data_IF_061967651975
#
_entry.id   IF_061967651975
#
_cell.length_a   1.000
_cell.length_b   1.000
_cell.length_c   1.000
_cell.angle_alpha   90.00
_cell.angle_beta   90.00
_cell.angle_gamma   90.00
#
_symmetry.space_group_name_H-M   'P 1'
#
loop_
_entity.id
_entity.type
_entity.pdbx_description
1 polymer ?
#
# COMPACT_ATOMS: atom_id res chain seq x y z
N UNK A 1 5.83 14.75 -10.61
CA UNK A 1 4.83 14.77 -9.43
C UNK A 1 4.93 13.63 -8.94
N UNK A 2 6.02 13.33 -7.72
CA UNK A 2 6.45 12.36 -7.05
C UNK A 2 4.98 12.22 -5.54
N UNK A 3 4.28 11.27 -5.90
CA UNK A 3 3.16 10.85 -4.99
C UNK A 3 3.86 11.12 -3.87
N UNK A 4 3.67 11.75 -2.75
CA UNK A 4 3.68 12.30 -1.56
C UNK A 4 2.71 10.88 -0.77
N UNK A 5 2.80 9.84 -0.90
CA UNK A 5 1.91 8.61 0.19
C UNK A 5 0.89 9.83 1.04
N UNK A 6 0.77 10.83 1.58
CA UNK A 6 0.14 11.79 2.05
C UNK A 6 -0.98 11.57 1.45
N UNK A 7 -1.50 11.40 0.85
CA UNK A 7 -3.01 11.46 -0.30
C UNK A 7 -3.64 10.29 -0.19
N UNK A 8 -3.20 9.05 0.89
CA UNK A 8 -3.91 7.51 0.65
C UNK A 8 -4.27 7.58 1.53
N UNK A 9 -5.69 7.76 2.12
CA UNK A 9 -6.06 6.95 3.46
C UNK A 9 -5.70 5.43 3.27
N UNK A 10 -5.26 4.70 4.59
CA UNK A 10 -4.91 3.17 4.73
C UNK A 10 -6.58 2.99 4.90
N UNK A 11 -6.73 1.51 3.84
CA UNK A 11 -8.07 1.02 4.25
C UNK A 11 -7.31 -0.14 5.53
N UNK A 12 -7.87 -0.20 6.66
CA UNK A 12 -7.48 -1.39 7.58
C UNK A 12 -7.87 -2.81 8.13
N UNK A 13 -9.32 -2.32 7.55
CA UNK A 13 -10.25 -2.90 8.33
C UNK A 13 -11.18 -3.67 6.98
N UNK A 14 -11.28 -4.91 6.77
CA UNK A 14 -12.37 -5.84 5.68
C UNK A 14 -13.65 -5.03 5.68
N UNK A 15 -14.45 -4.38 6.83
CA UNK A 15 -15.38 -3.86 6.16
C UNK A 15 -15.81 -2.59 5.36
N UNK A 16 -14.64 -2.12 6.09
CA UNK A 16 -13.98 -0.98 4.94
C UNK A 16 -13.59 -1.49 3.83
N UNK A 17 -13.12 -2.16 3.85
CA UNK A 17 -12.79 -2.36 2.25
C UNK A 17 -13.31 -3.14 1.52
N UNK A 18 -14.26 -3.91 2.10
CA UNK A 18 -16.10 -3.73 1.07
C UNK A 18 -16.80 -2.86 0.52
N UNK A 19 -16.86 -2.31 1.59
CA UNK A 19 -17.59 -0.97 1.55
C UNK A 19 -17.21 -0.31 0.29
N UNK A 20 -15.69 -0.15 0.28
CA UNK A 20 -14.83 0.35 -0.98
C UNK A 20 -15.33 -0.31 -2.04
N UNK A 21 -15.14 -1.66 -2.30
CA UNK A 21 -14.63 -2.30 -3.83
C UNK A 21 -16.38 -2.11 -3.84
N UNK A 22 -17.18 -2.43 -2.80
CA UNK A 22 -19.07 -1.84 -3.56
C UNK A 22 -19.18 -0.70 -4.09
N UNK A 23 -18.58 0.34 -3.56
CA UNK A 23 -18.84 1.82 -3.90
C UNK A 23 -18.34 1.60 -5.56
N UNK A 24 -17.48 0.89 -5.70
CA UNK A 24 -16.94 1.25 -6.94
C UNK A 24 -17.25 0.25 -7.69
N UNK A 25 -17.93 -0.85 -7.63
CA UNK A 25 -18.46 -2.09 -8.79
C UNK A 25 -19.56 -1.88 -9.52
N UNK A 26 -20.43 -0.43 -9.06
CA UNK A 26 -21.21 0.31 -9.59
C UNK A 26 -20.59 0.93 -11.17
N UNK A 27 -19.43 1.18 -10.87
CA UNK A 27 -18.40 1.51 -12.30
C UNK A 27 -18.15 0.38 -13.09
N UNK A 28 -17.95 -0.34 -12.83
CA UNK A 28 -16.94 -1.44 -13.45
C UNK A 28 -16.91 -1.25 -14.80
N UNK A 29 -15.98 -1.14 -15.84
CA UNK A 29 -16.40 -1.32 -17.10
C UNK A 29 -16.93 0.38 -17.64
N UNK A 30 -17.29 1.07 -16.86
CA UNK A 30 -17.61 2.49 -17.11
C UNK A 30 -16.41 3.13 -17.00
N UNK A 31 -17.17 4.27 -18.05
CA UNK A 31 -16.28 5.46 -18.55
C UNK A 31 -16.19 6.46 -16.95
N UNK A 32 -15.41 7.10 -16.78
CA UNK A 32 -14.63 8.19 -15.89
C UNK A 32 -15.83 9.19 -15.80
N UNK A 33 -16.16 8.91 -14.37
CA UNK A 33 -17.21 10.12 -14.10
C UNK A 33 -16.83 10.85 -12.80
N UNK A 34 -15.75 11.42 -12.12
CA UNK A 34 -15.60 12.27 -11.27
C UNK A 34 -16.68 13.17 -10.31
N UNK A 35 -17.25 13.04 -10.73
CA UNK A 35 -18.63 13.99 -9.91
C UNK A 35 -19.61 13.12 -9.26
N UNK A 36 -20.16 12.09 -10.11
CA UNK A 36 -21.26 10.70 -9.78
C UNK A 36 -20.19 9.75 -8.67
N UNK A 37 -19.01 9.66 -8.96
CA UNK A 37 -18.43 8.72 -7.73
C UNK A 37 -17.90 9.46 -7.17
N UNK A 38 -17.42 11.04 -6.86
CA UNK A 38 -17.19 11.88 -6.14
C UNK A 38 -19.08 11.72 -4.79
N UNK A 39 -19.60 11.85 -5.44
CA UNK A 39 -21.02 12.15 -4.69
C UNK A 39 -21.60 10.43 -3.77
N UNK A 40 -21.20 9.60 -5.09
CA UNK A 40 -21.60 8.00 -4.17
C UNK A 40 -20.79 8.12 -3.29
N UNK A 41 -18.99 8.17 -3.33
CA UNK A 41 -18.64 7.66 -1.96
C UNK A 41 -18.77 8.82 -0.43
N UNK A 42 -19.47 9.83 -0.89
CA UNK A 42 -19.93 10.76 -0.04
C UNK A 42 -21.80 10.18 0.41
N UNK A 43 -22.00 9.48 -0.43
CA UNK A 43 -23.12 8.47 0.04
C UNK A 43 -22.94 7.45 0.75
N UNK A 44 -22.22 6.96 0.59
CA UNK A 44 -21.64 5.69 1.21
C UNK A 44 -20.71 6.03 2.19
N UNK A 45 -20.54 7.60 2.85
CA UNK A 45 -19.94 7.82 4.15
C UNK A 45 -18.43 7.43 4.29
N UNK A 46 -18.11 7.10 2.91
CA UNK A 46 -16.32 6.62 2.43
C UNK A 46 -15.31 8.05 2.74
N UNK A 47 -15.90 9.04 2.20
CA UNK A 47 -15.46 10.19 2.26
C UNK A 47 -16.14 11.28 2.81
N UNK A 48 -15.56 12.38 3.92
CA UNK A 48 -16.16 13.69 3.99
C UNK A 48 -16.68 14.52 2.68
N UNK A 49 -18.32 14.84 2.89
CA UNK A 49 -18.51 15.94 1.68
C UNK A 49 -17.76 17.00 1.64
N UNK A 50 -17.30 17.41 0.74
CA UNK A 50 -16.11 18.83 0.56
C UNK A 50 -16.99 19.60 0.30
N UNK A 51 -17.91 19.44 0.16
CA UNK A 51 -19.32 21.19 -0.45
C UNK A 51 -19.85 21.75 0.63
N UNK A 52 -19.75 23.06 0.53
CA UNK A 52 -20.28 23.81 1.36
C UNK A 52 -21.27 24.43 0.97
N UNK A 53 -21.89 25.00 1.72
CA UNK A 53 -23.51 25.68 1.84
C UNK A 53 -22.67 26.79 0.45
N UNK A 54 -23.94 27.28 -0.50
CA UNK A 54 -23.95 28.35 -0.88
C UNK A 54 -23.10 27.50 -2.42
N UNK A 55 -22.45 27.10 -2.61
CA UNK A 55 -21.63 26.52 -3.66
C UNK A 55 -22.01 26.38 -5.11
N UNK A 56 -22.09 27.38 -6.23
CA UNK A 56 -22.81 27.11 -7.39
C UNK A 56 -21.98 25.64 -7.72
N UNK A 57 -23.33 24.86 -9.01
CA UNK A 57 -22.75 23.51 -10.03
C UNK A 57 -21.32 24.20 -10.58
N UNK A 58 -20.84 24.46 -10.93
CA UNK A 58 -19.23 24.78 -11.73
C UNK A 58 -18.51 24.47 -10.46
N UNK A 59 -18.69 25.21 -9.21
CA UNK A 59 -17.66 25.29 -8.30
C UNK A 59 -18.01 23.84 -7.41
N UNK A 60 -19.00 23.14 -7.30
CA UNK A 60 -18.82 21.77 -7.14
C UNK A 60 -18.31 20.79 -8.24
N UNK A 61 -18.52 20.67 -9.28
CA UNK A 61 -17.87 20.11 -10.07
C UNK A 61 -16.46 20.32 -10.28
N UNK A 62 -15.75 21.42 -10.35
CA UNK A 62 -14.57 21.80 -10.18
C UNK A 62 -13.80 20.95 -8.63
N UNK A 63 -14.78 21.43 -7.48
CA UNK A 63 -14.13 20.52 -6.14
C UNK A 63 -14.07 18.95 -6.78
N UNK A 64 -14.88 18.51 -7.18
CA UNK A 64 -14.57 17.23 -7.02
C UNK A 64 -13.78 16.54 -8.10
N UNK A 65 -13.62 16.90 -9.36
CA UNK A 65 -12.60 17.29 -10.49
C UNK A 65 -10.86 17.46 -9.51
N UNK A 66 -10.89 18.41 -8.83
CA UNK A 66 -9.73 18.86 -7.97
C UNK A 66 -8.66 17.63 -6.86
N UNK A 67 -10.01 17.13 -6.28
CA UNK A 67 -9.83 15.69 -5.65
C UNK A 67 -9.88 14.40 -5.94
N UNK A 68 -10.01 14.24 -7.41
CA UNK A 68 -10.29 13.70 -8.22
C UNK A 68 -8.63 12.35 -7.48
N UNK A 69 -7.57 12.53 -7.46
CA UNK A 69 -6.56 11.91 -7.23
C UNK A 69 -6.71 11.56 -5.84
N UNK A 70 -7.01 12.07 -4.85
CA UNK A 70 -7.20 11.51 -3.33
C UNK A 70 -8.36 10.00 -3.71
N UNK A 71 -9.42 10.42 -4.37
CA UNK A 71 -10.71 9.28 -5.00
C UNK A 71 -9.88 7.74 -5.53
N UNK A 72 -9.50 8.26 -6.60
CA UNK A 72 -8.44 7.53 -7.28
C UNK A 72 -7.24 6.65 -6.72
N UNK A 73 -6.30 7.53 -5.34
CA UNK A 73 -5.46 6.98 -5.02
C UNK A 73 -5.66 5.97 -3.79
N UNK A 74 -6.86 6.05 -3.22
CA UNK A 74 -7.48 5.07 -2.04
C UNK A 74 -7.57 3.63 -2.89
N UNK A 75 -8.00 4.01 -4.32
CA UNK A 75 -8.86 2.41 -4.88
C UNK A 75 -7.54 1.79 -5.43
N UNK A 76 -6.76 2.51 -6.54
CA UNK A 76 -5.43 2.26 -6.93
C UNK A 76 -4.41 1.58 -6.26
N UNK A 77 -4.29 2.26 -4.51
CA UNK A 77 -2.89 2.18 -3.95
C UNK A 77 -3.34 0.43 -3.37
N UNK A 78 -4.73 0.64 -2.90
CA UNK A 78 -4.82 -0.94 -1.89
C UNK A 78 -5.45 -1.94 -2.82
N UNK A 79 -5.08 -1.95 -4.22
CA UNK A 79 -5.60 -2.81 -4.81
C UNK A 79 -7.24 -3.51 -5.58
N UNK A 80 -7.43 -2.43 -4.89
CA UNK A 80 -9.18 -2.62 -5.58
C UNK A 80 -9.49 -2.66 -6.57
N UNK A 81 -8.14 -1.72 -7.17
CA UNK A 81 -8.95 -1.83 -9.12
C UNK A 81 -7.98 -0.28 -9.81
N UNK A 82 -8.16 -0.61 -10.87
CA UNK A 82 -7.47 0.63 -11.58
C UNK A 82 -8.38 0.96 -12.92
N UNK A 83 -7.45 1.87 -13.63
CA UNK A 83 -7.57 3.02 -14.13
C UNK A 83 -7.24 2.51 -16.14
N UNK A 84 -8.06 2.09 -16.71
CA UNK A 84 -7.70 2.03 -17.95
C UNK A 84 -8.00 2.67 -19.43
N UNK A 85 -7.38 2.59 -20.22
CA UNK A 85 -8.05 3.22 -21.79
C UNK A 85 -8.72 2.48 -22.57
N UNK A 86 -10.01 1.87 -22.81
CA UNK A 86 -11.00 1.39 -23.56
C UNK A 86 -10.61 1.19 -24.97
N UNK A 87 -11.06 0.51 -25.75
CA UNK A 87 -10.57 0.76 -27.32
C UNK A 87 -11.11 1.99 -28.28
N UNK A 88 -11.56 2.75 -27.60
CA UNK A 88 -12.08 4.08 -27.95
C UNK A 88 -11.07 5.55 -27.60
N UNK A 89 -10.06 4.81 -26.53
CA UNK A 89 -9.39 5.31 -26.01
C UNK A 89 -10.03 6.32 -25.28
N UNK A 90 -11.25 6.10 -24.50
CA UNK A 90 -12.03 6.68 -22.98
C UNK A 90 -11.35 5.94 -22.01
N UNK A 91 -11.15 6.57 -20.96
CA UNK A 91 -10.77 5.75 -19.29
C UNK A 91 -11.85 5.27 -18.44
N UNK A 92 -11.88 4.18 -18.56
CA UNK A 92 -12.75 3.14 -18.02
C UNK A 92 -12.08 2.68 -16.28
N UNK A 93 -13.49 2.52 -15.55
CA UNK A 93 -13.01 1.65 -14.33
C UNK A 93 -12.89 0.26 -14.63
N UNK A 94 -12.01 -0.39 -13.65
CA UNK A 94 -12.25 -1.71 -14.10
C UNK A 94 -11.64 -2.22 -12.20
N UNK A 95 -12.86 -3.10 -11.65
CA UNK A 95 -12.46 -3.59 -10.45
C UNK A 95 -11.52 -4.54 -10.48
N UNK A 96 -10.23 -4.85 -9.78
CA UNK A 96 -9.13 -5.60 -9.70
C UNK A 96 -9.49 -7.29 -9.61
N UNK A 97 -9.09 -8.08 -10.51
CA UNK A 97 -9.44 -9.55 -10.29
C UNK A 97 -9.36 -10.53 -8.76
N UNK A 98 -8.30 -9.79 -7.71
CA UNK A 98 -8.10 -10.12 -6.26
C UNK A 98 -9.00 -9.55 -5.50
N UNK A 99 -9.40 -8.37 -5.78
CA UNK A 99 -10.93 -7.54 -5.53
C UNK A 99 -12.11 -7.58 -5.93
N UNK A 100 -12.48 -8.84 -6.36
CA UNK A 100 -13.63 -9.80 -7.33
C UNK A 100 -13.37 -11.31 -6.25
N UNK A 101 -12.43 -11.84 -6.24
CA UNK A 101 -12.11 -12.67 -5.43
C UNK A 101 -12.29 -12.07 -3.68
N UNK A 102 -12.20 -11.62 -3.29
CA UNK A 102 -12.32 -11.36 -1.92
C UNK A 102 -14.01 -10.79 -1.68
N UNK A 103 -14.48 -9.73 -2.55
CA UNK A 103 -16.11 -9.78 -2.14
C UNK A 103 -16.61 -10.71 -2.73
N UNK A 104 -16.46 -11.95 -3.32
CA UNK A 104 -17.17 -13.39 -3.96
C UNK A 104 -16.91 -14.58 -2.92
N UNK A 105 -15.74 -13.89 -1.72
CA UNK A 105 -15.45 -15.18 -0.45
C UNK A 105 -14.68 -15.92 -0.83
N UNK A 106 -13.55 -16.13 -2.03
CA UNK A 106 -12.98 -16.99 -2.68
C UNK A 106 -11.57 -17.12 -1.63
N UNK A 107 -11.08 -15.40 -1.08
CA UNK A 107 -9.82 -15.26 -0.35
C UNK A 107 -10.78 -14.45 0.79
N UNK A 108 -9.89 -14.58 2.09
CA UNK A 108 -9.91 -13.61 2.93
C UNK A 108 -9.42 -12.41 2.91
N UNK A 109 -9.92 -11.50 3.68
CA UNK A 109 -9.30 -10.03 3.45
C UNK A 109 -7.56 -10.26 4.07
N UNK A 110 -7.34 -11.27 4.91
CA UNK A 110 -5.93 -11.15 5.47
C UNK A 110 -5.09 -11.66 3.79
N UNK A 111 -5.77 -12.81 3.24
CA UNK A 111 -4.81 -13.00 2.35
C UNK A 111 -4.98 -12.28 1.18
N UNK A 112 -6.00 -11.10 1.07
CA UNK A 112 -6.55 -9.81 0.37
C UNK A 112 -4.69 -9.11 0.43
N UNK A 113 -4.71 -8.93 1.75
CA UNK A 113 -4.23 -7.76 2.35
C UNK A 113 -2.40 -7.90 2.13
N UNK A 114 -2.07 -9.33 2.40
CA UNK A 114 -1.02 -10.15 2.91
C UNK A 114 -0.55 -9.92 1.32
N UNK A 115 -1.07 -10.30 -0.18
CA UNK A 115 -0.66 -10.63 -1.50
C UNK A 115 -0.38 -8.92 -1.64
N UNK A 116 -1.35 -8.20 -1.56
CA UNK A 116 -1.40 -6.61 -2.13
C UNK A 116 0.09 -6.18 -1.66
N UNK A 117 0.21 -6.02 -0.14
CA UNK A 117 2.10 -5.81 0.11
C UNK A 117 2.93 -6.66 0.01
N UNK A 118 2.74 -7.73 -0.56
CA UNK A 118 3.69 -8.87 -1.08
C UNK A 118 3.77 -8.02 -2.90
N UNK A 119 3.00 -7.41 -3.70
CA UNK A 119 2.96 -6.92 -4.46
C UNK A 119 3.72 -5.72 -4.84
N UNK A 120 3.67 -4.83 -4.04
CA UNK A 120 4.12 -3.80 -3.89
C UNK A 120 6.08 -3.70 -3.93
N UNK A 121 6.26 -3.19 -4.97
CA UNK A 121 7.55 -2.76 -4.72
C UNK A 121 7.98 -1.62 -5.34
N UNK A 122 9.62 -1.09 -5.80
CA UNK A 122 10.25 0.18 -6.02
C UNK A 122 11.29 -0.33 -6.55
N UNK A 123 11.43 0.82 -7.75
CA UNK A 123 10.62 1.55 -8.04
C UNK A 123 9.07 1.31 -8.95
N UNK A 124 7.86 1.93 -8.52
CA UNK A 124 6.87 1.99 -8.57
C UNK A 124 6.70 1.54 -10.41
N UNK A 125 6.33 0.56 -10.75
CA UNK A 125 5.70 -0.04 -12.09
C UNK A 125 5.83 0.88 -12.93
N UNK A 126 4.64 1.89 -12.82
CA UNK A 126 4.40 3.66 -13.36
C UNK A 126 4.95 4.52 -12.94
N UNK A 127 6.04 4.56 -12.33
CA UNK A 127 7.51 5.72 -12.14
C UNK A 127 8.05 5.36 -13.48
N UNK A 128 8.63 6.85 -13.30
CA UNK A 128 9.43 7.46 -14.07
C UNK A 128 10.55 6.97 -13.91
N UNK A 129 11.13 6.04 -12.73
CA UNK A 129 12.22 5.24 -12.16
C UNK A 129 12.28 3.88 -12.77
N UNK A 130 11.27 3.21 -12.88
CA UNK A 130 11.39 1.69 -13.36
C UNK A 130 11.61 1.25 -14.65
N UNK A 131 12.30 0.48 -15.01
CA UNK A 131 13.33 0.13 -16.27
C UNK A 131 12.14 -1.12 -16.65
N UNK A 132 11.85 -0.95 -17.54
CA UNK A 132 10.77 -2.40 -18.30
C UNK A 132 12.14 -3.28 -18.37
N UNK A 133 11.82 -4.63 -18.07
CA UNK A 133 12.63 -6.08 -18.52
C UNK A 133 13.82 -5.91 -17.32
N UNK A 134 13.54 -4.75 -16.46
CA UNK A 134 14.90 -5.23 -15.89
C UNK A 134 14.51 -6.11 -14.27
N UNK A 135 14.75 -6.59 -13.83
CA UNK A 135 14.50 -7.41 -12.58
C UNK A 135 15.92 -6.02 -11.34
N UNK A 136 16.80 -5.56 -11.87
CA UNK A 136 17.86 -4.84 -11.19
C UNK A 136 16.86 -3.44 -10.44
N UNK A 137 17.53 -3.16 -8.73
CA UNK A 137 17.04 -2.76 -8.50
C UNK A 137 15.43 -2.44 -7.83
N UNK A 138 14.63 -3.74 -7.97
CA UNK A 138 13.17 -3.77 -7.87
C UNK A 138 13.57 -4.58 -5.92
N UNK A 139 13.03 -3.31 -4.87
CA UNK A 139 12.99 -3.74 -3.96
C UNK A 139 11.40 -4.21 -3.56
N UNK A 140 11.12 -4.78 -2.79
CA UNK A 140 9.72 -5.50 -1.96
C UNK A 140 9.66 -4.40 -0.75
N UNK A 141 9.52 -3.56 -0.04
CA UNK A 141 9.50 -3.21 1.21
C UNK A 141 8.51 -4.08 2.20
N UNK A 142 7.60 -4.49 2.13
CA UNK A 142 6.93 -5.39 3.05
C UNK A 142 8.11 -6.62 3.55
N UNK A 143 8.29 -7.17 2.25
CA UNK A 143 9.67 -8.31 2.59
C UNK A 143 10.92 -8.10 3.26
N UNK A 144 11.04 -7.18 2.98
CA UNK A 144 12.08 -6.09 3.58
C UNK A 144 12.28 -6.22 5.37
N UNK A 145 10.94 -5.63 5.12
CA UNK A 145 10.43 -5.20 6.97
C UNK A 145 10.55 -6.10 7.84
N UNK A 146 9.21 -7.31 6.77
CA UNK A 146 9.70 -9.02 8.09
C UNK A 146 10.91 -9.84 7.79
N UNK A 147 11.89 -9.38 7.03
CA UNK A 147 13.35 -10.26 6.96
C UNK A 147 13.72 -9.66 8.05
N UNK A 148 13.37 -8.07 8.20
CA UNK A 148 14.37 -7.22 9.25
C UNK A 148 14.04 -7.56 10.24
N UNK A 149 12.40 -7.34 10.77
CA UNK A 149 12.02 -8.12 12.25
C UNK A 149 12.24 -9.27 12.38
N UNK A 150 12.17 -10.69 11.51
CA UNK A 150 13.15 -11.74 11.66
C UNK A 150 14.53 -11.71 12.66
N UNK A 151 15.40 -10.99 11.53
CA UNK A 151 16.34 -11.03 12.20
C UNK A 151 16.96 -10.56 13.52
N UNK A 152 16.20 -9.04 13.71
CA UNK A 152 16.26 -8.86 14.81
C UNK A 152 15.90 -9.69 16.27
N UNK A 153 14.25 -10.06 16.06
CA UNK A 153 13.57 -11.16 16.39
C UNK A 153 14.61 -12.52 17.13
N UNK A 154 15.37 -13.16 16.19
CA UNK A 154 16.95 -14.23 16.26
C UNK A 154 17.69 -13.71 16.96
N UNK A 155 18.12 -12.99 17.19
CA UNK A 155 19.19 -11.69 17.94
C UNK A 155 18.44 -11.52 19.16
N UNK A 156 17.51 -11.19 19.56
CA UNK A 156 16.62 -10.68 20.87
C UNK A 156 15.49 -10.19 20.90
N UNK A 157 14.33 -11.28 21.21
CA UNK A 157 13.10 -11.09 21.52
C UNK A 157 12.98 -9.54 22.15
N UNK A 158 13.69 -9.03 22.60
CA UNK A 158 13.45 -7.30 23.46
C UNK A 158 14.06 -6.66 22.71
N UNK A 159 14.64 -6.46 21.57
CA UNK A 159 15.11 -5.85 20.58
C UNK A 159 14.68 -5.91 19.06
N UNK A 160 13.58 -6.65 18.95
CA UNK A 160 12.45 -7.30 17.83
C UNK A 160 11.74 -6.40 17.28
N UNK A 161 11.94 -5.14 17.36
CA UNK A 161 11.07 -4.31 16.98
C UNK A 161 12.23 -3.24 15.77
N UNK A 162 11.11 -2.04 15.05
CA UNK A 162 11.59 -0.86 14.45
C UNK A 162 10.96 -0.03 15.06
N UNK A 163 11.15 1.14 15.00
CA UNK A 163 9.96 2.65 15.28
C UNK A 163 10.31 3.39 14.06
N UNK A 164 9.70 4.35 13.69
CA UNK A 164 9.98 5.50 13.26
C UNK A 164 11.24 5.63 12.60
N UNK A 165 12.09 5.82 13.65
CA UNK A 165 13.77 6.74 13.50
C UNK A 165 14.06 5.16 12.28
N UNK A 166 13.94 4.22 12.58
CA UNK A 166 14.25 2.82 11.74
C UNK A 166 13.90 3.38 10.51
N UNK A 167 12.80 3.31 10.34
CA UNK A 167 12.08 3.23 8.95
C UNK A 167 12.46 4.26 8.06
N UNK A 168 12.55 5.81 8.70
CA UNK A 168 12.75 6.72 8.16
C UNK A 168 14.37 6.94 7.70
N UNK A 169 15.66 6.60 8.32
CA UNK A 169 16.80 6.52 8.40
C UNK A 169 17.16 5.32 7.64
N UNK A 170 16.63 4.07 7.87
CA UNK A 170 17.54 2.86 7.24
C UNK A 170 16.39 2.27 5.66
N UNK A 171 15.11 2.60 5.66
CA UNK A 171 14.32 2.38 4.87
C UNK A 171 13.77 3.39 4.10
N UNK A 172 13.35 4.23 4.13
CA UNK A 172 12.98 5.31 2.98
C UNK A 172 14.06 6.32 2.89
N UNK A 173 15.30 6.36 3.13
CA UNK A 173 16.27 7.37 3.01
C UNK A 173 16.95 6.62 2.14
N UNK A 174 17.16 5.43 2.02
CA UNK A 174 17.35 3.92 1.39
C UNK A 174 16.92 3.81 -0.13
N UNK A 175 15.57 4.76 -0.16
CA UNK A 175 14.67 4.02 -0.99
C UNK A 175 14.54 2.38 -0.98
N UNK A 176 14.69 1.42 0.43
CA UNK A 176 14.47 0.91 0.69
C UNK A 176 15.46 -0.43 0.19
N UNK A 177 16.55 -0.06 -0.83
CA UNK A 177 17.58 -0.46 -1.35
C UNK A 177 18.71 -0.85 -0.26
N UNK A 178 18.63 -1.51 0.14
CA UNK A 178 19.47 -2.19 1.38
C UNK A 178 19.24 -3.84 1.66
N UNK A 179 20.29 -4.05 2.34
CA UNK A 179 20.67 -5.46 2.55
C UNK A 179 19.75 -5.86 4.07
N UNK A 180 19.25 -6.55 4.18
CA UNK A 180 18.48 -6.62 5.57
C UNK A 180 19.22 -6.91 6.56
N UNK A 181 20.42 -7.44 6.07
CA UNK A 181 21.21 -8.25 7.58
C UNK A 181 22.10 -6.53 7.79
N UNK A 182 22.38 -6.37 6.84
CA UNK A 182 23.65 -4.54 7.22
C UNK A 182 22.64 -3.93 7.95
N UNK A 183 21.04 -3.71 7.78
CA UNK A 183 20.15 -2.76 7.76
C UNK A 183 19.90 -3.33 9.61
N UNK A 184 19.58 -4.22 9.64
CA UNK A 184 19.44 -4.81 11.03
C UNK A 184 20.73 -4.68 11.60
N UNK A 185 22.13 -4.62 11.33
CA UNK A 185 23.23 -4.68 12.24
C UNK A 185 23.24 -2.90 12.48
N UNK A 186 22.91 -2.37 11.78
CA UNK A 186 22.85 -0.77 11.89
C UNK A 186 21.73 -0.49 13.04
N UNK A 187 20.71 -0.82 13.09
CA UNK A 187 19.70 -0.50 13.97
C UNK A 187 20.26 -1.55 15.46
N UNK A 188 20.45 -2.42 15.55
CA UNK A 188 21.57 -2.74 16.82
C UNK A 188 22.49 -1.80 17.59
N UNK A 189 23.29 -1.29 16.10
CA UNK A 189 24.40 -0.49 16.54
C UNK A 189 24.09 1.00 17.45
N UNK A 190 23.08 1.47 16.53
CA UNK A 190 22.59 2.83 17.36
C UNK A 190 22.04 2.73 18.41
N UNK A 191 20.99 1.26 18.89
CA UNK A 191 20.47 1.50 19.86
C UNK A 191 21.80 0.86 21.54
N UNK A 192 22.77 0.37 21.03
CA UNK A 192 23.96 -0.14 22.09
C UNK A 192 24.54 1.22 22.05
N UNK A 193 24.74 2.11 20.99
CA UNK A 193 25.40 3.19 21.11
C UNK A 193 24.41 4.51 21.65
N UNK A 194 22.97 4.37 22.05
CA UNK A 194 22.35 5.31 22.49
C UNK A 194 21.91 6.76 21.38
N UNK A 195 22.37 6.23 20.24
CA UNK A 195 21.81 7.47 19.48
C UNK A 195 20.46 8.07 19.61
N UNK A 196 20.74 9.41 19.18
CA UNK A 196 18.99 10.45 19.38
C UNK A 196 18.15 9.64 18.19
N UNK A 197 17.35 9.61 18.74
CA UNK A 197 16.29 8.76 17.28
C UNK A 197 14.73 9.94 17.31
N UNK A 198 15.08 11.01 16.69
CA UNK A 198 14.33 12.20 16.76
C UNK A 198 14.02 11.75 14.89
N UNK A 199 12.97 11.74 14.68
CA UNK A 199 12.55 12.29 12.89
C UNK A 199 11.52 12.76 12.95
N UNK A 200 11.32 13.59 11.59
CA UNK A 200 9.75 13.90 11.86
C UNK A 200 8.74 12.89 11.16
N UNK A 201 8.19 12.16 11.82
CA UNK A 201 6.68 11.20 11.69
C UNK A 201 6.06 11.57 11.32
N UNK A 202 5.44 12.88 11.09
CA UNK A 202 4.50 13.76 10.75
C UNK A 202 3.70 12.97 9.13
N UNK A 203 2.69 12.17 9.31
CA UNK A 203 2.04 11.61 8.37
C UNK A 203 2.57 10.92 7.10
N UNK A 204 3.68 9.56 7.67
CA UNK A 204 4.49 9.00 7.11
C UNK A 204 3.80 7.35 7.23
N UNK A 205 2.91 7.14 8.20
CA UNK A 205 2.63 5.82 8.44
C UNK A 205 1.99 5.14 7.45
N UNK A 206 1.87 5.29 6.29
CA UNK A 206 0.89 4.79 5.48
C UNK A 206 0.98 3.07 4.73
N UNK A 207 2.17 3.06 4.55
CA UNK A 207 2.85 1.53 4.69
C UNK A 207 2.64 0.92 5.89
N UNK A 208 3.17 1.24 6.77
CA UNK A 208 2.97 0.29 8.12
C UNK A 208 1.76 0.40 8.64
N UNK A 209 0.80 1.07 8.42
CA UNK A 209 -0.86 0.81 8.77
C UNK A 209 -1.32 -0.16 7.88
N UNK A 210 -0.72 -0.13 6.76
CA UNK A 210 -1.07 -1.59 5.71
C UNK A 210 -0.61 -2.68 6.65
N UNK A 211 0.67 -2.57 6.82
CA UNK A 211 1.66 -3.54 7.48
C UNK A 211 0.77 -4.47 8.61
N UNK A 212 -0.27 -3.08 9.37
CA UNK A 212 -0.47 -3.75 10.56
C UNK A 212 -2.34 -4.45 10.28
N UNK A 213 -2.32 -4.60 9.16
CA UNK A 213 -3.64 -4.67 9.08
C UNK A 213 -3.70 -6.46 8.42
N UNK A 214 -2.38 -6.79 8.26
CA UNK A 214 -1.89 -8.14 7.81
C UNK A 214 -1.94 -9.00 9.53
N UNK A 215 -2.07 -8.03 10.50
CA UNK A 215 -1.51 -9.72 12.25
C UNK A 215 -0.24 -9.98 12.02
N UNK A 216 0.86 -9.49 11.00
CA UNK A 216 1.69 -10.30 11.37
C UNK A 216 2.82 -9.55 11.59
N UNK A 217 2.57 -8.01 12.15
CA UNK A 217 3.52 -7.19 12.43
C UNK A 217 2.36 -6.35 13.35
N UNK A 218 2.37 -6.46 14.56
CA UNK A 218 1.52 -5.20 15.68
C UNK A 218 2.64 -3.89 16.14
N UNK A 219 1.64 -2.89 16.29
CA UNK A 219 2.21 -1.61 17.37
C UNK A 219 2.47 -1.69 18.35
N UNK A 220 2.98 -1.58 19.18
CA UNK A 220 3.41 -0.85 20.89
C UNK A 220 3.99 0.13 21.40
N UNK A 221 3.61 0.96 21.94
CA UNK A 221 4.59 2.12 22.61
C UNK A 221 5.58 2.86 20.61
N UNK A 222 4.48 3.18 19.87
CA UNK A 222 5.21 3.41 18.79
C UNK A 222 6.68 2.81 18.57
N UNK A 223 6.93 1.59 18.36
CA UNK A 223 7.44 0.06 17.89
C UNK A 223 6.46 -0.63 17.11
N UNK A 224 6.92 -1.30 16.28
CA UNK A 224 6.68 -2.48 15.19
C UNK A 224 7.63 -3.35 15.49
N UNK A 225 6.21 -4.62 16.06
CA UNK A 225 7.23 -6.01 16.42
C UNK A 225 6.40 -7.16 15.45
N UNK A 226 7.22 -8.20 15.41
CA UNK A 226 6.89 -9.65 14.41
C UNK A 226 5.74 -10.21 15.40
N UNK A 227 4.62 -10.53 14.92
CA UNK A 227 3.75 -11.06 15.75
C UNK A 227 4.17 -12.68 15.96
N UNK A 228 4.89 -12.97 17.29
CA UNK A 228 5.59 -14.35 17.33
C UNK A 228 4.59 -15.35 17.33
N UNK A 229 3.53 -15.60 16.88
CA UNK A 229 2.83 -16.76 16.75
C UNK A 229 1.94 -16.62 15.46
N UNK A 230 3.21 -15.99 15.07
CA UNK A 230 2.95 -16.19 12.75
C UNK A 230 4.35 -16.17 12.51
N UNK A 231 5.22 -16.36 13.09
CA UNK A 231 6.66 -16.91 12.56
C UNK A 231 6.23 -17.73 11.16
N UNK A 232 6.70 -18.83 10.94
CA UNK A 232 6.28 -20.19 10.32
C UNK A 232 5.75 -19.32 9.17
N UNK A 233 4.18 -18.76 9.24
CA UNK A 233 3.70 -18.01 8.17
C UNK A 233 4.37 -16.65 7.38
N UNK A 234 5.36 -15.83 8.19
CA UNK A 234 5.95 -14.70 7.82
C UNK A 234 7.28 -15.34 7.02
N UNK A 235 8.06 -16.24 7.49
CA UNK A 235 8.97 -17.29 6.52
C UNK A 235 8.43 -17.93 5.55
N UNK A 236 7.34 -18.26 5.34
CA UNK A 236 6.67 -18.62 4.27
C UNK A 236 6.31 -17.77 3.38
N UNK A 237 5.63 -16.67 3.59
CA UNK A 237 5.38 -15.28 3.02
C UNK A 237 6.97 -14.52 2.15
N UNK A 238 7.79 -14.49 3.19
CA UNK A 238 8.92 -14.12 2.40
C UNK A 238 9.50 -15.62 1.75
N UNK A 239 10.19 -16.59 1.73
CA UNK A 239 10.22 -17.58 0.72
C UNK A 239 9.33 -17.34 -0.46
N UNK A 240 7.68 -17.57 -0.18
CA UNK A 240 7.54 -17.42 -1.90
C UNK A 240 7.46 -15.98 -2.31
N UNK A 241 7.73 -15.02 -1.77
CA UNK A 241 7.52 -13.60 -2.23
C UNK A 241 8.90 -13.24 -2.84
N UNK A 242 9.49 -13.32 -2.31
CA UNK A 242 10.87 -12.21 -1.88
C UNK A 242 11.24 -12.49 -3.55
N UNK A 243 11.33 -13.67 -4.29
CA UNK A 243 11.65 -13.34 -5.89
C UNK A 243 10.63 -13.08 -6.81
N UNK A 244 9.57 -12.73 -6.73
CA UNK A 244 8.34 -12.03 -7.06
C UNK A 244 8.83 -10.87 -7.38
N UNK A 245 9.47 -10.40 -8.97
CA UNK A 245 9.04 -8.94 -8.76
C UNK A 245 8.27 -8.83 -10.45
N UNK A 246 8.06 -7.65 -10.46
CA UNK A 246 7.27 -7.22 -12.14
C UNK A 246 8.67 -6.63 -12.39
N UNK A 247 8.96 -6.90 -13.92
CA UNK A 247 9.83 -6.70 -14.34
C UNK A 247 8.78 -6.56 -16.12
N UNK A 248 7.72 -6.21 -16.26
CA UNK A 248 7.11 -6.67 -17.50
C UNK A 248 6.58 -4.99 -17.99
N UNK A 249 6.31 -4.63 -18.71
CA UNK A 249 5.51 -3.00 -19.45
C UNK A 249 4.86 -2.41 -18.19
N UNK A 250 4.76 -1.48 -18.01
CA UNK A 250 4.16 -0.05 -17.14
C UNK A 250 2.81 -0.38 -17.50
N UNK A 251 1.98 -0.61 -18.64
CA UNK A 251 0.87 -1.18 -19.25
C UNK A 251 0.43 -2.19 -18.16
N UNK A 252 1.09 -3.61 -17.85
CA UNK A 252 0.78 -4.58 -17.40
C UNK A 252 1.00 -4.23 -15.87
N UNK A 253 1.38 -3.70 -15.15
CA UNK A 253 1.86 -3.45 -13.85
C UNK A 253 0.04 -3.78 -13.11
N UNK A 254 -0.46 -3.30 -13.80
CA UNK A 254 -1.98 -2.99 -13.10
C UNK A 254 -2.82 -4.60 -12.75
N UNK A 255 -2.43 -5.02 -14.40
CA UNK A 255 -2.93 -6.73 -13.82
C UNK A 255 -2.09 -7.54 -12.88
N UNK A 256 -0.71 -7.20 -13.10
CA UNK A 256 0.00 -7.71 -12.30
C UNK A 256 -0.35 -7.54 -10.67
N UNK A 257 -0.43 -6.08 -10.44
CA UNK A 257 -0.59 -5.67 -9.13
C UNK A 257 -2.17 -6.24 -8.69
N UNK A 258 -3.06 -6.38 -9.57
CA UNK A 258 -4.70 -6.72 -9.40
C UNK A 258 -4.92 -8.49 -9.46
N UNK A 259 -4.67 -9.15 -9.95
CA UNK A 259 -4.17 -9.99 -10.44
C UNK A 259 -4.75 -11.11 -9.31
N UNK A 260 -5.33 -12.45 -10.11
CA UNK A 260 -6.00 -13.59 -9.43
C UNK A 260 -4.70 -14.55 -8.47
N UNK A 261 -5.02 -14.65 -7.10
CA UNK A 261 -3.82 -15.65 -6.58
C UNK A 261 -4.22 -17.24 -6.68
#
# INVERSE_FOLDING_TARGET
MEWKLDRVRTVSEEEEAMKFIESYLKYDNKEYDTVLLGKTLIDSNIIKNPIKENMTSYDIDKTYSKKWGSYIGIFTSNGFGYTEKDLNGKKIFKISDIAKQFIDNEISYHEFIVTQLCRIQFPKPNGKDYIEYSRENNVKPFILILKILIVLYSKSKFQAWIDDYDIVTYLENHNYDGNYLELSNKIIYDRKNKLVRDVDSYGRDILMNKCLSTELIFKEDNKYYLNKNKIDEVQSIIKKHEKEVFFGKKEDWCEFFGGEI
#
